data_IF_862329727762
#
_entry.id   IF_862329727762
#
_cell.length_a   1.000
_cell.length_b   1.000
_cell.length_c   1.000
_cell.angle_alpha   90.00
_cell.angle_beta   90.00
_cell.angle_gamma   90.00
#
_symmetry.space_group_name_H-M   'P 1'
#
loop_
_entity.id
_entity.type
_entity.pdbx_description
1 polymer ?
#
# COMPACT_ATOMS: atom_id res chain seq x y z
N UNK A 1 1.70 -18.03 4.00
CA UNK A 1 1.79 -17.32 4.17
C UNK A 1 2.25 -16.12 3.25
N UNK A 2 1.60 -15.21 2.89
CA UNK A 2 1.91 -14.74 1.88
C UNK A 2 3.47 -13.33 1.70
N UNK A 3 3.80 -13.77 0.46
CA UNK A 3 5.13 -12.66 0.75
C UNK A 3 5.77 -11.67 -0.10
N UNK A 4 4.06 -11.34 -0.48
CA UNK A 4 3.40 -10.06 -1.37
C UNK A 4 2.29 -8.99 -0.56
N UNK A 5 2.97 -7.68 -0.94
CA UNK A 5 1.34 -6.91 -0.56
C UNK A 5 1.27 -5.17 -1.68
N UNK A 6 1.05 -4.84 -1.31
CA UNK A 6 1.08 -3.68 -2.07
C UNK A 6 1.26 -2.41 -1.06
N UNK A 7 1.90 -1.74 -1.10
CA UNK A 7 1.77 -0.36 -0.32
C UNK A 7 1.21 0.59 -0.63
N UNK A 8 0.82 1.13 -0.02
CA UNK A 8 -0.09 2.59 0.09
C UNK A 8 0.30 3.58 0.68
N UNK A 9 1.12 4.58 0.42
CA UNK A 9 1.57 5.34 1.22
C UNK A 9 0.63 7.00 0.88
N UNK A 10 0.81 7.73 1.78
CA UNK A 10 0.15 8.82 1.86
C UNK A 10 1.07 9.94 2.92
N UNK A 11 1.17 10.80 2.96
CA UNK A 11 1.38 12.37 3.76
C UNK A 11 0.44 13.14 3.99
N UNK A 12 0.39 14.15 4.73
CA UNK A 12 -0.77 14.99 5.37
C UNK A 12 -1.96 15.28 4.77
N UNK A 13 -2.79 16.03 5.19
CA UNK A 13 -3.87 16.16 4.20
C UNK A 13 -3.64 17.08 4.11
N UNK A 14 -4.37 17.43 2.88
CA UNK A 14 -4.48 18.83 2.37
C UNK A 14 -4.78 20.07 2.68
N UNK A 15 -4.25 20.99 2.98
CA UNK A 15 -5.06 22.05 3.83
C UNK A 15 -6.36 22.60 3.63
N UNK A 16 -7.31 22.52 4.04
CA UNK A 16 -8.48 22.48 4.09
C UNK A 16 -9.81 21.40 3.65
N UNK A 17 -8.87 19.91 3.87
CA UNK A 17 -9.54 19.36 3.05
C UNK A 17 -9.22 18.02 4.66
N UNK A 18 -8.96 18.49 5.18
CA UNK A 18 -9.15 17.49 6.87
C UNK A 18 -9.85 16.62 7.04
N UNK A 19 -11.27 17.25 6.84
CA UNK A 19 -12.71 16.37 7.45
C UNK A 19 -12.59 15.61 6.43
N UNK A 20 -12.60 15.76 4.76
CA UNK A 20 -12.61 14.77 3.70
C UNK A 20 -11.41 13.55 3.72
N UNK A 21 -9.99 14.26 4.39
CA UNK A 21 -9.56 13.24 4.29
C UNK A 21 -9.76 12.10 5.47
N UNK A 22 -10.21 12.19 6.55
CA UNK A 22 -10.87 11.53 7.45
C UNK A 22 -11.29 10.50 7.30
N UNK A 23 -12.51 11.08 6.00
CA UNK A 23 -13.73 10.21 5.61
C UNK A 23 -12.94 9.25 4.81
N UNK A 24 -12.22 9.36 3.76
CA UNK A 24 -11.65 9.02 3.24
C UNK A 24 -10.78 8.22 3.38
N UNK A 25 -10.11 8.10 4.54
CA UNK A 25 -9.11 7.03 5.87
C UNK A 25 -10.22 5.84 5.71
N UNK A 26 -11.57 6.49 6.34
CA UNK A 26 -12.73 5.67 6.32
C UNK A 26 -12.94 4.80 5.67
N UNK A 27 -13.12 5.01 4.44
CA UNK A 27 -13.55 4.20 3.20
C UNK A 27 -12.54 3.18 2.63
N UNK A 28 -11.36 3.70 3.09
CA UNK A 28 -10.01 2.82 2.64
C UNK A 28 -10.37 1.68 3.28
N UNK A 29 -10.57 1.75 4.99
CA UNK A 29 -10.18 1.00 5.77
C UNK A 29 -11.53 -0.22 5.67
N UNK A 30 -12.53 0.08 5.22
CA UNK A 30 -13.85 -0.58 5.12
C UNK A 30 -13.82 -1.03 3.53
N UNK A 31 -12.98 -0.35 2.79
CA UNK A 31 -12.76 -1.41 1.39
C UNK A 31 -11.86 -2.27 1.37
N UNK A 32 -11.12 -2.21 2.43
CA UNK A 32 -9.66 -3.10 2.57
C UNK A 32 -10.21 -4.57 3.78
N UNK A 33 -11.47 -4.06 4.58
CA UNK A 33 -12.14 -4.60 4.93
C UNK A 33 -12.72 -5.80 4.36
N UNK A 34 -13.44 -5.46 3.25
CA UNK A 34 -14.21 -5.96 2.30
C UNK A 34 -13.34 -7.37 1.70
N UNK A 35 -12.62 -6.03 1.17
CA UNK A 35 -11.86 -7.29 -0.17
C UNK A 35 -10.89 -8.58 0.81
N UNK A 36 -10.50 -8.28 2.38
CA UNK A 36 -10.57 -9.57 2.69
C UNK A 36 -11.19 -10.87 3.13
N UNK A 37 -12.74 -9.95 3.19
CA UNK A 37 -14.03 -10.85 3.84
C UNK A 37 -13.73 -11.58 2.09
N UNK A 38 -13.86 -11.33 0.85
CA UNK A 38 -14.08 -11.82 -0.04
C UNK A 38 -13.09 -12.52 -0.86
N UNK A 39 -11.73 -12.68 0.17
CA UNK A 39 -10.47 -13.61 -0.05
C UNK A 39 -9.55 -13.00 -1.46
N UNK A 40 -9.64 -11.39 -1.40
CA UNK A 40 -8.82 -10.94 -2.53
C UNK A 40 -8.04 -10.58 -1.93
N UNK A 41 -7.52 -10.20 -0.76
CA UNK A 41 -6.54 -9.70 0.07
C UNK A 41 -6.33 -10.92 1.58
N UNK A 42 -4.99 -11.42 1.87
CA UNK A 42 -5.29 -11.83 2.95
C UNK A 42 -5.05 -11.14 4.37
N UNK A 43 -4.74 -10.02 4.01
CA UNK A 43 -4.08 -9.02 5.44
C UNK A 43 -4.20 -8.42 5.26
N UNK A 44 -4.60 -6.85 5.89
CA UNK A 44 -3.67 -5.42 5.74
C UNK A 44 -3.35 -4.88 7.48
N UNK A 45 -3.03 -4.20 7.01
CA UNK A 45 -2.10 -3.47 8.65
C UNK A 45 -2.11 -2.11 7.75
N UNK A 46 -2.79 -1.04 8.67
CA UNK A 46 -3.23 0.42 8.74
C UNK A 46 -2.28 0.87 9.79
N UNK A 47 -1.31 1.73 9.29
CA UNK A 47 -0.17 2.29 10.38
C UNK A 47 -0.06 3.80 10.07
N UNK A 48 -0.09 4.38 11.18
CA UNK A 48 -0.31 5.80 11.11
C UNK A 48 1.31 6.04 12.03
N UNK A 49 2.23 7.32 11.91
CA UNK A 49 3.33 7.70 12.27
C UNK A 49 3.12 8.89 13.04
N UNK A 50 4.24 8.87 13.71
CA UNK A 50 4.04 10.10 14.65
C UNK A 50 5.00 10.84 13.46
N UNK A 51 5.11 12.42 14.09
CA UNK A 51 6.25 13.65 13.31
C UNK A 51 7.56 13.01 13.25
N UNK A 52 8.52 13.27 12.54
CA UNK A 52 9.90 12.29 11.71
C UNK A 52 10.20 13.25 11.09
N UNK A 53 9.72 14.36 10.68
CA UNK A 53 10.42 15.06 9.34
C UNK A 53 10.70 14.66 8.33
N UNK A 54 9.79 13.76 8.20
CA UNK A 54 9.53 13.58 6.66
C UNK A 54 8.25 13.61 6.29
N UNK A 55 7.77 13.48 4.89
CA UNK A 55 6.51 13.46 4.37
C UNK A 55 5.75 12.26 4.38
N UNK A 56 6.14 11.09 4.73
CA UNK A 56 5.23 9.95 4.89
C UNK A 56 4.27 10.17 6.10
N UNK A 57 3.45 10.00 6.35
CA UNK A 57 2.60 10.29 7.27
C UNK A 57 2.05 9.00 8.04
N UNK A 58 1.63 7.97 7.24
CA UNK A 58 1.30 6.88 7.56
C UNK A 58 0.82 5.68 6.35
N UNK A 59 0.67 4.76 5.90
CA UNK A 59 1.03 3.82 5.05
C UNK A 59 -0.14 2.55 5.34
N UNK A 60 -0.95 2.23 4.28
CA UNK A 60 -0.90 0.57 4.43
C UNK A 60 -0.95 -0.33 3.65
N UNK A 61 -0.86 -1.45 4.62
CA UNK A 61 0.43 -2.49 3.73
C UNK A 61 -0.49 -3.85 3.67
N UNK A 62 -1.48 -4.29 2.26
CA UNK A 62 -2.31 -5.14 2.12
C UNK A 62 -1.20 -6.41 1.42
N UNK A 63 -1.47 -7.22 2.26
CA UNK A 63 -0.84 -8.68 1.79
C UNK A 63 -1.81 -9.97 1.31
N UNK A 64 -1.27 -10.39 0.24
CA UNK A 64 -2.24 -11.19 -0.77
C UNK A 64 -1.52 -11.94 -1.89
N UNK A 65 -1.76 -12.64 -2.60
CA UNK A 65 -1.75 -13.66 -3.93
C UNK A 65 -1.14 -12.39 -4.85
N UNK A 66 0.18 -12.66 -5.15
CA UNK A 66 0.37 -11.02 -6.73
C UNK A 66 -0.80 -11.00 -7.32
N UNK A 67 -1.18 -11.90 -8.11
CA UNK A 67 -2.03 -12.25 -9.30
C UNK A 67 -3.62 -11.74 -8.42
N UNK A 68 -3.94 -11.96 -7.75
CA UNK A 68 -5.02 -11.02 -7.15
C UNK A 68 -4.76 -9.89 -6.55
N UNK A 69 -3.61 -9.51 -6.44
CA UNK A 69 -3.15 -7.97 -5.87
C UNK A 69 -3.20 -7.68 -6.80
N UNK A 70 -2.91 -7.80 -8.16
CA UNK A 70 -2.97 -7.34 -9.38
C UNK A 70 -4.18 -7.06 -10.12
N UNK A 71 -4.93 -8.20 -9.49
CA UNK A 71 -6.78 -7.75 -10.44
C UNK A 71 -7.32 -6.72 -9.24
N UNK A 72 -7.05 -6.60 -7.89
CA UNK A 72 -7.57 -5.84 -7.16
C UNK A 72 -6.93 -4.05 -7.84
N UNK A 73 -5.87 -3.97 -7.82
CA UNK A 73 -5.13 -2.96 -8.36
C UNK A 73 -5.86 -2.34 -9.58
N UNK A 74 -6.27 -3.17 -10.73
CA UNK A 74 -6.55 -3.09 -12.11
C UNK A 74 -8.59 -2.08 -11.68
N UNK A 75 -8.88 -2.85 -10.30
CA UNK A 75 -10.59 -2.72 -10.77
C UNK A 75 -10.78 -1.28 -10.32
N UNK A 76 -11.84 -0.88 -10.85
CA UNK A 76 -12.42 0.14 -10.77
C UNK A 76 -12.25 0.96 -9.80
N UNK A 77 -13.23 -0.15 -8.52
CA UNK A 77 -12.98 0.30 -7.16
C UNK A 77 -11.72 0.89 -6.32
N UNK A 78 -10.41 0.28 -6.73
CA UNK A 78 -9.39 0.41 -6.61
C UNK A 78 -8.56 1.89 -7.11
N UNK A 79 -9.01 2.30 -8.17
CA UNK A 79 -8.72 3.51 -8.82
C UNK A 79 -9.89 4.38 -8.44
N UNK A 80 -11.22 4.26 -8.43
CA UNK A 80 -11.76 5.28 -7.54
C UNK A 80 -11.24 5.82 -6.21
N UNK A 81 -11.09 4.43 -5.13
CA UNK A 81 -10.20 4.94 -3.70
C UNK A 81 -9.11 5.75 -4.26
N UNK A 82 -8.08 5.49 -5.03
CA UNK A 82 -6.90 6.27 -5.11
C UNK A 82 -7.04 7.67 -5.76
N UNK A 83 -7.92 8.01 -6.68
CA UNK A 83 -8.22 8.89 -7.12
C UNK A 83 -8.86 10.27 -5.85
N UNK A 84 -9.75 9.50 -5.14
CA UNK A 84 -10.08 10.17 -3.81
C UNK A 84 -8.95 10.54 -2.85
N UNK A 85 -8.67 8.98 -2.45
CA UNK A 85 -6.78 9.32 -1.43
C UNK A 85 -6.44 11.06 -2.38
N UNK A 86 -5.58 10.57 -3.54
CA UNK A 86 -5.22 11.76 -3.84
C UNK A 86 -5.48 12.84 -4.05
N UNK A 87 -7.23 13.64 -3.63
CA UNK A 87 -7.56 14.31 -3.23
C UNK A 87 -7.82 15.13 -2.40
N UNK A 88 -7.49 14.43 -1.06
CA UNK A 88 -7.60 14.65 0.30
C UNK A 88 -6.01 14.62 0.78
N UNK A 89 -4.92 13.94 0.02
CA UNK A 89 -3.70 13.80 0.92
C UNK A 89 -2.69 14.18 0.02
N UNK A 90 -1.97 14.11 0.64
CA UNK A 90 -0.18 14.57 -0.43
C UNK A 90 0.50 13.22 -0.59
N UNK A 91 0.97 13.35 -1.67
CA UNK A 91 2.08 12.00 -1.86
C UNK A 91 1.53 10.74 -1.63
N UNK A 92 0.40 10.69 -2.00
CA UNK A 92 -0.51 9.10 -2.44
C UNK A 92 0.35 8.14 -3.03
N UNK A 93 1.25 7.19 -2.79
CA UNK A 93 1.80 6.42 -3.60
C UNK A 93 1.52 5.00 -3.18
N UNK A 94 1.35 4.25 -4.10
CA UNK A 94 1.53 2.90 -4.56
C UNK A 94 2.11 2.04 -5.38
N UNK A 95 2.71 1.07 -4.07
CA UNK A 95 3.81 0.30 -5.11
C UNK A 95 3.90 -1.48 -4.75
N UNK A 96 4.64 -2.03 -5.58
CA UNK A 96 3.99 -3.79 -4.86
C UNK A 96 5.54 -3.77 -4.19
N UNK A 97 4.72 -4.60 -3.21
CA UNK A 97 5.75 -5.13 -1.80
C UNK A 97 5.64 -6.13 -1.82
N UNK A 98 7.31 -6.61 -1.73
CA UNK A 98 7.79 -7.85 -1.76
C UNK A 98 8.51 -8.03 -0.40
N UNK A 99 8.13 -8.85 0.60
CA UNK A 99 8.33 -9.72 2.08
C UNK A 99 8.57 -10.47 2.00
N UNK A 100 9.54 -10.29 3.15
CA UNK A 100 9.95 -11.67 4.40
C UNK A 100 10.90 -12.41 3.77
N UNK A 101 10.35 -13.70 3.41
CA UNK A 101 11.16 -14.50 2.78
C UNK A 101 12.03 -14.35 1.05
N UNK A 102 10.74 -13.86 0.80
CA UNK A 102 10.82 -13.65 -0.67
C UNK A 102 12.02 -12.15 -0.91
N UNK A 103 11.70 -11.35 0.59
CA UNK A 103 12.43 -10.02 -0.08
C UNK A 103 14.37 -10.57 -0.07
N UNK A 104 14.62 -11.55 0.69
CA UNK A 104 15.36 -12.14 0.91
C UNK A 104 16.18 -12.85 -0.10
N UNK A 105 15.34 -13.21 -0.65
CA UNK A 105 15.59 -14.14 -2.17
C UNK A 105 15.74 -12.87 -3.20
N UNK A 106 14.89 -11.94 -3.07
CA UNK A 106 15.66 -11.30 -4.22
C UNK A 106 16.92 -10.15 -3.73
N UNK A 107 17.25 -10.14 -2.95
CA UNK A 107 18.41 -9.37 -2.30
C UNK A 107 19.89 -10.39 -2.95
N UNK A 108 19.62 -12.21 -1.96
CA UNK A 108 20.42 -12.97 -2.60
C UNK A 108 20.31 -12.82 -4.54
N UNK A 109 19.32 -12.88 -5.16
CA UNK A 109 19.48 -13.13 -6.65
C UNK A 109 20.13 -11.85 -6.93
N UNK A 110 19.72 -10.58 -6.44
CA UNK A 110 20.35 -9.42 -6.83
C UNK A 110 22.26 -9.32 -7.09
N UNK A 111 22.36 -10.20 -5.57
CA UNK A 111 24.05 -10.50 -5.84
C UNK A 111 24.50 -10.98 -6.80
N UNK A 112 23.95 -12.39 -6.99
CA UNK A 112 23.85 -13.44 -7.68
C UNK A 112 23.77 -12.78 -8.95
N UNK A 113 23.27 -11.61 -9.53
CA UNK A 113 23.22 -11.46 -10.74
C UNK A 113 24.24 -9.89 -10.84
N UNK A 114 24.72 -9.70 -10.15
CA UNK A 114 25.71 -8.70 -10.08
C UNK A 114 26.91 -9.19 -9.93
N UNK A 115 27.32 -10.41 -9.54
CA UNK A 115 28.76 -10.63 -8.91
C UNK A 115 29.93 -10.50 -10.16
N UNK A 116 29.52 -10.79 -11.24
CA UNK A 116 30.13 -10.06 -12.58
C UNK A 116 31.19 -8.95 -12.65
N UNK A 117 30.34 -8.11 -12.05
CA UNK A 117 30.40 -6.33 -12.19
C UNK A 117 31.57 -5.62 -10.92
N UNK A 118 31.83 -6.97 -10.05
CA UNK A 118 32.62 -6.45 -8.61
C UNK A 118 34.12 -6.54 -8.47
#
# INVERSE_FOLDING_TARGET
>A
MTNFGLFVGFGAPVDGRETQAARVFGEAMAYYARLQQQGDIESFDGVLLEAHGGDLNGFMLLRGDPVKLGMVRASEDWVRLVARAEFVARGVGVVSAILDEEAQRLVSANEAMTADLR
#
